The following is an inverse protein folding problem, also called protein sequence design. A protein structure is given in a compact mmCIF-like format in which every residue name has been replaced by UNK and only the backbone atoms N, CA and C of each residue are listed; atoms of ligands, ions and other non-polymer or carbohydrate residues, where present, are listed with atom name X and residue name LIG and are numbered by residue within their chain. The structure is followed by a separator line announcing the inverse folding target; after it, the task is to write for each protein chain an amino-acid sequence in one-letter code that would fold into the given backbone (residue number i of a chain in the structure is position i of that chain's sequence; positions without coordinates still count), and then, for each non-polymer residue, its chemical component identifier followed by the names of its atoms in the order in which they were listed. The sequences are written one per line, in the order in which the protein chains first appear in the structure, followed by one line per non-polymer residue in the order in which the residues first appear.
data_IF_085192592391
#
_entry.id   IF_085192592391
#
_cell.length_a   1.000
_cell.length_b   1.000
_cell.length_c   1.000
_cell.angle_alpha   90.00
_cell.angle_beta   90.00
_cell.angle_gamma   90.00
#
_symmetry.space_group_name_H-M   'P 1'
#
loop_
_entity.id
_entity.type
_entity.pdbx_description
1 polymer ?
#
# COMPACT_ATOMS: atom_id res chain seq x y z
N UNK A 1 -20.93 10.30 -2.67
CA UNK A 1 -20.18 10.82 -2.03
C UNK A 1 -19.21 11.63 -2.60
N UNK A 2 -19.13 12.72 -2.51
CA UNK A 2 -17.73 13.74 -3.54
C UNK A 2 -16.59 12.96 -3.04
N UNK A 3 -16.12 12.95 -4.08
CA UNK A 3 -14.64 12.31 -4.06
C UNK A 3 -13.48 13.30 -3.62
N UNK A 4 -13.32 12.85 -2.10
CA UNK A 4 -12.68 13.72 -1.50
C UNK A 4 -11.28 14.03 -2.49
N UNK A 5 -11.03 15.08 -2.41
CA UNK A 5 -9.09 15.57 -3.28
C UNK A 5 -8.15 15.02 -2.29
N UNK A 6 -7.14 14.09 -2.59
CA UNK A 6 -6.31 13.50 -1.62
C UNK A 6 -4.96 14.26 -1.90
N UNK A 7 -5.25 15.26 -2.87
CA UNK A 7 -4.29 16.51 -2.47
C UNK A 7 -4.13 17.53 -1.22
N UNK A 8 -5.58 17.10 -0.95
CA UNK A 8 -5.56 18.01 1.18
C UNK A 8 -4.46 17.62 1.50
N UNK A 9 -4.75 16.30 1.23
CA UNK A 9 -3.67 15.21 2.68
C UNK A 9 -2.08 15.10 2.28
N UNK A 10 -1.55 15.39 2.44
CA UNK A 10 0.14 15.32 2.59
C UNK A 10 0.33 13.63 2.37
N UNK A 11 1.53 13.44 1.52
CA UNK A 11 1.76 12.03 1.06
C UNK A 11 2.75 11.95 2.72
N UNK A 12 2.59 10.45 2.85
CA UNK A 12 3.53 10.11 4.09
C UNK A 12 4.96 9.98 3.54
N UNK A 13 5.62 10.00 4.30
CA UNK A 13 6.60 9.36 4.01
C UNK A 13 7.52 8.48 5.16
N UNK A 14 7.95 7.35 4.41
CA UNK A 14 8.40 6.03 5.21
C UNK A 14 9.41 6.74 6.01
N UNK A 15 9.46 6.54 7.59
CA UNK A 15 10.62 6.53 8.04
C UNK A 15 11.85 5.60 8.51
N UNK A 16 11.65 4.64 7.99
CA UNK A 16 12.75 3.84 7.31
C UNK A 16 12.46 2.79 6.39
N UNK A 17 13.33 1.94 6.13
CA UNK A 17 13.44 1.27 5.06
C UNK A 17 12.17 0.19 4.79
N UNK A 18 11.36 -0.23 6.10
CA UNK A 18 10.42 -1.49 5.98
C UNK A 18 9.40 -0.95 6.78
N UNK A 19 9.04 0.61 6.91
CA UNK A 19 7.65 0.99 7.09
C UNK A 19 6.96 1.53 5.69
N UNK A 20 7.23 1.25 4.73
CA UNK A 20 6.52 1.27 3.61
C UNK A 20 4.89 1.13 3.74
N UNK A 21 4.46 -0.36 4.58
CA UNK A 21 2.96 -0.85 5.12
C UNK A 21 2.49 0.67 6.37
N UNK A 22 3.28 0.85 6.77
CA UNK A 22 2.60 1.49 7.80
C UNK A 22 2.49 3.37 7.51
N UNK A 23 3.40 3.35 6.96
CA UNK A 23 3.80 5.29 6.09
C UNK A 23 1.91 4.96 5.27
N UNK A 24 1.79 3.76 4.13
CA UNK A 24 0.66 3.26 3.78
C UNK A 24 -0.61 3.77 4.38
N UNK A 25 -0.79 2.95 5.03
CA UNK A 25 -2.12 2.98 6.25
C UNK A 25 -2.03 4.01 6.89
N UNK A 26 -1.31 4.62 7.20
CA UNK A 26 -0.97 6.08 8.12
C UNK A 26 -1.40 7.22 7.25
N UNK A 27 -1.03 7.55 6.08
CA UNK A 27 -2.05 8.25 4.76
C UNK A 27 -3.03 7.93 4.42
N UNK A 28 -3.76 6.57 4.20
CA UNK A 28 -4.87 6.04 3.82
C UNK A 28 -5.67 6.40 5.18
N UNK A 29 -5.67 5.94 6.71
CA UNK A 29 -6.67 6.33 7.48
C UNK A 29 -6.17 8.21 7.56
N UNK A 30 -5.67 9.06 7.80
CA UNK A 30 -5.87 10.77 7.49
C UNK A 30 -6.49 10.55 5.95
N UNK A 31 -6.78 10.23 5.06
CA UNK A 31 -7.56 10.22 4.02
C UNK A 31 -9.13 9.55 4.41
N UNK A 32 -9.40 8.29 5.10
CA UNK A 32 -10.78 8.25 5.42
C UNK A 32 -11.22 9.06 6.44
N UNK A 33 -10.55 9.49 8.00
CA UNK A 33 -10.84 10.48 8.85
C UNK A 33 -9.73 11.69 8.61
N UNK A 34 -10.32 12.61 7.87
CA UNK A 34 -9.35 13.75 7.95
C UNK A 34 -9.81 15.04 8.73
N UNK A 35 -10.46 14.78 9.49
CA UNK A 35 -11.03 15.49 11.01
C UNK A 35 -10.30 15.04 12.43
N UNK A 36 -9.68 13.93 12.45
CA UNK A 36 -9.72 13.07 13.66
C UNK A 36 -8.10 12.62 13.03
N UNK A 37 -7.62 12.95 14.80
CA UNK A 37 -6.28 12.33 14.58
C UNK A 37 -5.81 10.76 14.38
N UNK A 38 -5.23 10.59 13.94
CA UNK A 38 -5.27 8.44 13.57
C UNK A 38 -3.92 8.04 13.55
N UNK A 39 -3.57 7.09 13.86
CA UNK A 39 -2.28 6.07 14.22
C UNK A 39 -0.88 7.02 13.10
N UNK A 40 -0.14 7.28 13.65
CA UNK A 40 1.15 7.17 12.99
C UNK A 40 1.61 6.05 12.77
N UNK A 41 2.79 6.24 11.84
CA UNK A 41 3.85 5.07 11.54
C UNK A 41 4.52 4.07 12.97
N UNK A 42 4.69 4.59 13.79
CA UNK A 42 5.26 4.10 14.97
C UNK A 42 4.02 3.52 16.06
N UNK A 43 3.11 4.04 15.90
CA UNK A 43 1.53 3.86 16.57
C UNK A 43 1.13 2.51 16.29
N UNK A 44 1.17 2.42 14.33
CA UNK A 44 1.04 1.36 13.88
C UNK A 44 1.91 -0.22 14.31
N UNK A 45 3.32 0.19 13.80
CA UNK A 45 4.46 -0.86 14.29
C UNK A 45 4.13 -1.35 15.57
N UNK A 46 3.92 -0.40 16.96
CA UNK A 46 3.52 -1.05 17.71
C UNK A 46 2.29 -1.53 18.19
N UNK A 47 1.21 -1.35 17.44
CA UNK A 47 -0.05 -2.23 17.68
C UNK A 47 -0.36 -2.85 17.04
N UNK A 48 0.90 -3.32 15.50
CA UNK A 48 1.24 -5.10 15.16
C UNK A 48 2.42 -5.18 15.32
N UNK A 49 2.95 -4.74 16.02
CA UNK A 49 4.32 -6.56 16.43
C UNK A 49 4.56 -7.17 16.25
N UNK A 50 3.32 -7.93 16.69
CA UNK A 50 3.44 -9.36 16.32
C UNK A 50 3.22 -10.10 15.03
N UNK A 51 2.71 -9.45 14.35
CA UNK A 51 2.83 -9.08 12.62
C UNK A 51 3.96 -8.85 12.11
N UNK A 52 4.97 -8.39 12.41
CA UNK A 52 5.92 -7.70 11.95
C UNK A 52 6.99 -8.36 12.44
N UNK A 53 8.50 -8.32 11.71
CA UNK A 53 9.60 -8.67 12.39
C UNK A 53 10.02 -7.84 13.16
N UNK A 54 9.78 -7.65 14.67
CA UNK A 54 10.33 -6.93 16.11
C UNK A 54 11.18 -7.45 17.32
N UNK A 55 12.61 -7.20 16.53
CA UNK A 55 13.60 -7.77 17.55
C UNK A 55 13.66 -6.34 18.98
N UNK A 56 14.59 -7.14 19.55
CA UNK A 56 15.36 -6.08 20.65
C UNK A 56 15.80 -5.03 20.39
N UNK A 57 16.73 -5.46 19.24
CA UNK A 57 17.57 -4.24 18.49
C UNK A 57 16.69 -3.42 17.66
N UNK A 58 16.11 -2.20 18.24
CA UNK A 58 15.37 -1.31 16.94
C UNK A 58 15.82 -0.35 16.32
N UNK A 59 17.42 -1.14 16.34
CA UNK A 59 18.14 -0.67 14.99
C UNK A 59 18.55 -1.78 13.84
N UNK A 60 17.89 -2.95 13.80
CA UNK A 60 17.81 -4.08 13.10
C UNK A 60 17.11 -3.15 11.61
N UNK A 61 17.85 -3.20 10.59
CA UNK A 61 17.54 -2.86 9.30
C UNK A 61 16.06 -3.60 8.67
N UNK A 62 15.93 -4.36 9.74
CA UNK A 62 14.71 -5.20 9.18
C UNK A 62 13.55 -5.25 9.87
N UNK A 63 13.50 -3.95 10.68
CA UNK A 63 12.63 -3.88 12.40
C UNK A 63 11.44 -3.15 11.08
N UNK A 64 10.24 -4.00 11.99
CA UNK A 64 9.31 -3.48 11.10
C UNK A 64 8.66 -4.37 9.95
N UNK A 65 9.22 -4.94 9.24
CA UNK A 65 9.17 -5.97 7.87
C UNK A 65 8.03 -6.56 8.39
N UNK A 66 7.39 -6.97 7.03
CA UNK A 66 6.61 -7.68 6.86
C UNK A 66 5.78 -8.80 6.17
N UNK A 67 5.69 -9.92 6.50
CA UNK A 67 5.53 -11.47 5.48
C UNK A 67 3.86 -11.05 5.12
N UNK A 68 3.41 -11.87 4.08
CA UNK A 68 2.32 -11.55 3.26
C UNK A 68 1.16 -11.63 4.32
N UNK A 69 1.58 -12.72 5.30
CA UNK A 69 0.77 -13.46 6.30
C UNK A 69 0.42 -11.90 7.24
N UNK A 70 1.44 -10.88 8.01
CA UNK A 70 1.18 -10.12 8.66
C UNK A 70 0.47 -9.19 7.56
N UNK A 71 0.77 -8.70 6.68
CA UNK A 71 0.03 -8.04 6.11
C UNK A 71 -1.14 -8.02 5.98
N UNK A 72 -2.33 -9.55 5.64
CA UNK A 72 -2.65 -10.16 5.34
C UNK A 72 -3.48 -9.83 7.11
N UNK A 73 -3.13 -10.01 8.15
CA UNK A 73 -3.87 -9.63 9.43
C UNK A 73 -4.13 -8.23 9.73
N UNK A 74 -3.22 -7.65 9.12
CA UNK A 74 -2.95 -5.97 9.42
C UNK A 74 -4.08 -5.61 8.94
N UNK A 75 -4.92 -5.83 7.12
CA UNK A 75 -5.47 -5.64 6.53
C UNK A 75 -6.67 -5.97 7.04
N UNK A 76 -6.85 -7.06 7.73
CA UNK A 76 -8.32 -7.68 8.24
C UNK A 76 -8.39 -7.37 9.25
N UNK A 77 -7.69 -6.45 10.25
CA UNK A 77 -7.69 -6.27 11.28
C UNK A 77 -9.24 -5.65 11.56
N UNK A 78 -10.19 -5.79 12.66
CA UNK A 78 -11.57 -5.04 12.08
C UNK A 78 -11.86 -3.84 12.33
N UNK A 79 -10.64 -3.15 12.97
CA UNK A 79 -10.80 -1.75 13.39
C UNK A 79 -10.80 -0.78 11.76
N UNK A 80 -10.31 -1.65 10.75
CA UNK A 80 -9.86 -0.80 9.22
C UNK A 80 -10.75 -1.17 8.25
N UNK A 81 -12.28 -2.27 8.84
CA UNK A 81 -13.23 -2.50 8.07
C UNK A 81 -13.13 -2.39 6.17
N UNK A 82 -12.10 -3.21 6.12
CA UNK A 82 -11.30 -3.23 5.10
C UNK A 82 -11.65 -4.09 4.17
N UNK A 83 -12.47 -4.25 2.80
CA UNK A 83 -12.20 -5.94 2.32
C UNK A 83 -10.90 -5.70 1.57
N UNK A 84 -10.47 -6.99 1.71
CA UNK A 84 -9.05 -7.84 1.39
C UNK A 84 -9.60 -8.67 0.31
N UNK A 85 -7.82 -8.94 -0.20
CA UNK A 85 -7.74 -9.30 -0.99
C UNK A 85 -5.99 -10.52 -1.23
N UNK A 86 -6.40 -11.61 -1.81
CA UNK A 86 -4.84 -12.04 -2.00
C UNK A 86 -4.87 -12.79 -3.31
N UNK A 87 -4.29 -11.98 -4.46
CA UNK A 87 -4.71 -12.03 -5.93
C UNK A 87 -2.94 -12.48 -6.86
N UNK A 88 -3.06 -13.63 -7.74
CA UNK A 88 -2.08 -13.09 -8.61
C UNK A 88 -1.69 -12.18 -9.36
N UNK A 89 -0.51 -11.55 -10.14
CA UNK A 89 -0.60 -10.36 -10.40
C UNK A 89 -1.48 -10.55 -11.90
N UNK A 90 -1.33 -11.36 -12.84
CA UNK A 90 -2.61 -10.98 -13.90
C UNK A 90 -3.77 -10.84 -13.66
N UNK A 91 -4.19 -11.23 -12.69
CA UNK A 91 -5.57 -11.15 -11.85
C UNK A 91 -6.16 -9.88 -11.45
N UNK A 92 -5.09 -9.02 -11.50
CA UNK A 92 -5.50 -7.78 -11.26
C UNK A 92 -5.29 -6.74 -11.84
N UNK A 93 -6.75 -6.85 -12.83
CA UNK A 93 -7.07 -5.94 -13.89
C UNK A 93 -7.60 -4.48 -13.74
N UNK A 94 -7.69 -3.79 -14.45
CA UNK A 94 -8.59 -2.34 -14.55
C UNK A 94 -9.66 -2.51 -14.01
N UNK A 95 -9.89 -3.46 -14.11
CA UNK A 95 -11.87 -3.21 -14.11
C UNK A 95 -12.42 -3.66 -12.60
N UNK A 96 -11.35 -4.68 -12.45
CA UNK A 96 -10.98 -5.27 -10.66
C UNK A 96 -10.48 -3.77 -9.33
N UNK A 97 -9.94 -3.34 -10.34
CA UNK A 97 -8.90 -2.08 -9.08
C UNK A 97 -10.46 -0.99 -9.23
N UNK A 98 -10.53 -0.41 -10.26
CA UNK A 98 -11.11 0.32 -10.31
C UNK A 98 -12.58 0.53 -9.95
N UNK A 99 -13.53 -0.81 -9.50
CA UNK A 99 -14.32 -0.88 -8.63
C UNK A 99 -14.03 -0.88 -7.25
N UNK A 100 -13.24 -1.58 -6.69
CA UNK A 100 -12.55 -0.79 -5.30
C UNK A 100 -12.05 0.58 -5.50
N UNK A 101 -11.61 0.88 -6.18
CA UNK A 101 -11.33 2.08 -6.00
C UNK A 101 -12.96 3.46 -5.89
N UNK A 102 -13.85 3.06 -6.33
CA UNK A 102 -15.06 3.72 -5.88
C UNK A 102 -15.38 3.99 -4.74
N UNK A 103 -15.10 3.07 -3.54
CA UNK A 103 -15.26 3.38 -2.15
C UNK A 103 -14.23 4.34 -1.57
N UNK A 104 -12.92 4.59 -1.97
CA UNK A 104 -12.25 5.26 -1.39
C UNK A 104 -10.41 4.10 -2.16
N UNK A 105 -9.14 5.36 -1.53
CA UNK A 105 -7.86 4.58 -1.86
C UNK A 105 -7.71 3.14 -1.28
N UNK A 106 -7.30 2.11 -2.82
CA UNK A 106 -6.82 1.16 -2.34
C UNK A 106 -5.25 0.69 -1.47
N UNK A 107 -5.29 -0.04 -0.94
CA UNK A 107 -3.57 -0.12 0.11
C UNK A 107 -3.50 -1.33 -0.91
N UNK A 108 -2.00 -1.58 -1.73
CA UNK A 108 -1.40 -2.82 -2.18
C UNK A 108 -0.19 -3.04 -1.95
N UNK A 109 -0.01 -4.43 -1.27
CA UNK A 109 1.20 -5.04 -1.10
C UNK A 109 1.83 -5.79 -2.58
N UNK A 110 2.82 -5.73 -2.71
CA UNK A 110 3.26 -6.25 -4.06
C UNK A 110 5.18 -6.89 -3.57
N UNK A 111 5.31 -7.48 -4.75
CA UNK A 111 6.57 -7.56 -4.67
C UNK A 111 7.11 -6.52 -5.62
N UNK A 112 8.08 -5.24 -5.35
CA UNK A 112 8.95 -4.69 -5.94
C UNK A 112 10.02 -5.13 -6.26
N UNK A 113 10.18 -5.69 -7.96
CA UNK A 113 11.11 -6.39 -8.88
C UNK A 113 12.72 -5.22 -9.26
N UNK A 114 12.43 -3.56 -9.36
CA UNK A 114 12.61 -2.76 -9.89
C UNK A 114 13.39 -2.12 -8.89
N UNK A 115 13.22 -2.08 -7.40
CA UNK A 115 13.73 -1.47 -6.28
C UNK A 115 15.01 -2.17 -6.10
N UNK A 116 15.53 -3.64 -6.29
CA UNK A 116 16.20 -4.18 -6.08
C UNK A 116 17.99 -3.71 -7.02
N UNK A 117 18.12 -3.43 -7.87
CA UNK A 117 18.75 -3.37 -8.74
C UNK A 117 19.40 -4.64 -9.50
N UNK A 118 18.65 -5.97 -8.79
CA UNK A 118 19.40 -7.33 -8.84
C UNK A 118 18.65 -7.57 -10.04
N UNK A 119 19.12 -9.17 -10.15
CA UNK A 119 19.02 -9.52 -11.28
C UNK A 119 18.07 -11.17 -10.72
N UNK A 120 16.85 -11.26 -11.94
CA UNK A 120 16.19 -12.02 -11.45
C UNK A 120 16.22 -13.22 -9.99
N UNK A 121 16.20 -13.02 -9.10
CA UNK A 121 16.71 -14.49 -8.13
C UNK A 121 17.27 -13.71 -6.97
N UNK A 122 17.66 -12.51 -6.76
CA UNK A 122 18.52 -11.81 -5.94
C UNK A 122 17.93 -10.26 -5.55
N UNK A 123 16.86 -10.40 -4.27
CA UNK A 123 16.92 -9.60 -3.49
C UNK A 123 15.40 -9.37 -3.63
N UNK A 124 14.27 -9.97 -3.17
CA UNK A 124 12.56 -9.65 -3.52
C UNK A 124 12.78 -8.51 -2.17
N UNK A 125 12.50 -7.64 -2.66
CA UNK A 125 12.12 -6.74 -1.44
C UNK A 125 9.86 -6.28 -1.82
N UNK A 126 9.41 -6.43 -0.31
CA UNK A 126 7.85 -6.44 -0.62
C UNK A 126 8.08 -5.09 -0.41
N UNK A 127 7.15 -4.19 -0.97
CA UNK A 127 6.47 -2.68 -1.07
C UNK A 127 4.93 -2.60 -0.80
N UNK A 128 4.55 -1.47 -0.27
CA UNK A 128 3.20 -1.30 -0.02
C UNK A 128 3.41 0.47 -0.29
N UNK A 129 2.39 0.59 -1.23
CA UNK A 129 1.65 1.91 -1.52
C UNK A 129 0.07 1.72 -1.35
N UNK A 130 -0.57 3.37 -1.60
CA UNK A 130 -1.87 3.41 -1.84
C UNK A 130 -2.23 4.05 -3.26
N UNK A 131 -3.17 3.11 -4.00
CA UNK A 131 -3.94 3.44 -5.24
C UNK A 131 -4.36 4.47 -5.00
N UNK A 132 -4.85 5.57 -5.24
CA UNK A 132 -5.69 6.51 -5.34
C UNK A 132 -6.58 6.73 -6.77
N UNK A 133 -6.04 6.44 -8.22
CA UNK A 133 -6.78 7.10 -8.70
C UNK A 133 -5.95 5.61 -10.02
N UNK A 134 -7.48 4.99 -10.54
CA UNK A 134 -6.76 4.49 -12.31
C UNK A 134 -7.32 5.03 -13.41
N UNK A 135 -6.71 5.00 -13.96
CA UNK A 135 -7.33 5.87 -15.61
C UNK A 135 -6.54 5.07 -17.13
N UNK A 136 -7.43 4.14 -17.82
CA UNK A 136 -7.22 3.79 -18.74
C UNK A 136 -7.18 4.93 -19.70
N UNK A 137 -6.12 5.10 -20.60
CA UNK A 137 -5.65 5.58 -21.70
C UNK A 137 -7.20 4.96 -23.24
N UNK A 138 -6.87 5.40 -24.13
CA UNK A 138 -7.70 5.31 -24.80
C UNK A 138 -6.69 4.18 -26.09
N UNK A 139 -5.19 4.06 -25.89
CA UNK A 139 -4.33 2.64 -26.44
C UNK A 139 -4.66 1.27 -25.07
N UNK A 140 -5.61 1.63 -24.30
CA UNK A 140 -5.70 0.55 -23.44
C UNK A 140 -4.58 0.26 -22.21
N UNK A 141 -3.71 1.54 -22.19
CA UNK A 141 -2.70 1.51 -21.02
C UNK A 141 -2.96 1.85 -19.64
N UNK A 142 -3.54 1.18 -18.27
CA UNK A 142 -3.91 1.44 -17.34
C UNK A 142 -2.56 2.57 -16.88
N UNK A 143 -3.02 3.74 -16.63
CA UNK A 143 -2.09 4.62 -15.20
C UNK A 143 -2.77 4.29 -14.20
N UNK A 144 -1.83 4.54 -12.99
CA UNK A 144 -1.84 4.37 -11.50
C UNK A 144 -1.49 6.04 -11.35
N UNK A 145 -2.27 6.44 -9.91
CA UNK A 145 -2.27 7.67 -9.22
C UNK A 145 -2.14 6.60 -7.86
N UNK A 146 -0.87 7.38 -7.14
CA UNK A 146 -0.16 6.43 -5.76
C UNK A 146 0.25 7.18 -5.15
N UNK A 147 -0.05 7.29 -3.90
CA UNK A 147 0.67 7.53 -2.66
C UNK A 147 2.30 6.72 -2.45
N UNK A 148 3.16 6.98 -2.91
CA UNK A 148 4.45 6.46 -2.78
C UNK A 148 5.28 6.76 -1.60
N UNK A 149 5.47 5.90 -0.96
CA UNK A 149 5.38 6.33 0.80
C UNK A 149 7.51 6.04 0.82
N UNK A 150 8.53 5.24 0.09
CA UNK A 150 9.71 6.17 -0.34
C UNK A 150 10.23 7.06 -0.51
N UNK A 151 9.29 7.84 -1.58
CA UNK A 151 9.21 9.48 -2.07
C UNK A 151 9.04 10.59 -1.26
N UNK A 152 7.81 9.43 0.09
CA UNK A 152 6.78 10.90 0.54
C UNK A 152 6.15 11.78 -0.64
N UNK A 153 5.58 11.15 -1.84
CA UNK A 153 4.87 11.73 -3.06
C UNK A 153 3.94 11.41 -3.67
N UNK A 154 2.93 12.13 -4.51
CA UNK A 154 2.20 11.22 -5.25
C UNK A 154 2.61 10.94 -6.53
N UNK A 155 2.75 9.53 -7.29
CA UNK A 155 3.48 9.23 -8.50
C UNK A 155 2.06 8.99 -9.41
N UNK A 156 2.07 9.87 -10.69
CA UNK A 156 1.11 9.84 -11.63
C UNK A 156 1.24 8.55 -12.78
N UNK A 157 2.40 7.77 -13.24
CA UNK A 157 2.68 7.02 -14.04
C UNK A 157 3.02 5.47 -14.04
N UNK A 158 2.67 4.86 -12.47
CA UNK A 158 2.63 3.73 -12.37
C UNK A 158 1.40 3.06 -13.45
N UNK A 159 1.96 1.97 -14.63
CA UNK A 159 1.31 1.02 -14.70
C UNK A 159 0.29 0.11 -14.27
N UNK A 160 -0.26 -0.43 -14.84
CA UNK A 160 -1.30 -1.33 -13.60
C UNK A 160 0.09 -2.55 -14.10
N UNK A 161 0.60 -3.20 -15.19
CA UNK A 161 1.34 -4.04 -15.44
C UNK A 161 2.55 -4.01 -14.52
N UNK A 162 2.99 -2.79 -13.87
CA UNK A 162 3.92 -2.77 -12.60
C UNK A 162 3.71 -3.77 -11.62
N UNK A 163 2.39 -3.74 -10.96
CA UNK A 163 1.76 -4.54 -10.00
C UNK A 163 1.26 -6.22 -10.41
N UNK A 164 1.56 -6.67 -12.04
CA UNK A 164 1.02 -7.58 -12.48
C UNK A 164 2.30 -9.06 -12.66
N UNK A 165 3.55 -8.06 -12.33
CA UNK A 165 4.97 -9.06 -12.43
C UNK A 165 4.93 -10.01 -11.21
N UNK A 166 4.36 -10.34 -10.64
CA UNK A 166 4.08 -10.79 -9.03
C UNK A 166 2.60 -11.18 -8.23
N UNK A 167 2.78 -11.49 -7.15
CA UNK A 167 1.23 -11.62 -6.19
C UNK A 167 0.99 -10.13 -5.94
N UNK A 168 -0.39 -10.30 -5.73
CA UNK A 168 -0.08 -9.08 -4.91
C UNK A 168 -1.48 -8.89 -3.35
N UNK A 169 -1.43 -8.29 -2.55
CA UNK A 169 -2.40 -8.68 -1.34
C UNK A 169 -2.71 -6.93 -1.53
N UNK A 170 -4.18 -6.69 -1.40
CA UNK A 170 -5.00 -5.62 -1.27
C UNK A 170 -5.94 -5.40 -0.22
N UNK A 171 -5.80 -4.20 -0.04
CA UNK A 171 -6.92 -4.03 1.34
C UNK A 171 -7.93 -2.20 0.17
N UNK A 172 -9.17 -2.95 0.69
CA UNK A 172 -10.30 -1.61 0.36
C UNK A 172 -11.56 -0.76 1.19
N UNK A 173 -11.78 -0.24 1.23
CA UNK A 173 -12.89 0.19 1.90
C UNK A 173 -14.31 -0.52 1.90
N UNK A 174 -14.89 -0.70 2.96
CA UNK A 174 -15.64 -1.81 2.43
C UNK A 174 -17.22 -0.96 2.09
N UNK A 175 -18.25 -1.40 1.75
CA UNK A 175 -19.54 -0.14 1.20
C UNK A 175 -20.19 -0.89 2.64
#
# INVERSE_FOLDING_TARGET
MGTKNYKTIKPVPQIDDMACWAASLEWWLKYMSPKLPVATQWDLMIDFKSETYYPEDINDPNFGGLSDSGMLNILNAPRFNLGTAYKSGPSMTYEFLSEKLKNGPVIIAFLDWVAAGGSPGETRLNHCNVVIKAKKTESGVVNLTVMEPRKGTFEKYRTISYYQQGDVILGWPKI
#
